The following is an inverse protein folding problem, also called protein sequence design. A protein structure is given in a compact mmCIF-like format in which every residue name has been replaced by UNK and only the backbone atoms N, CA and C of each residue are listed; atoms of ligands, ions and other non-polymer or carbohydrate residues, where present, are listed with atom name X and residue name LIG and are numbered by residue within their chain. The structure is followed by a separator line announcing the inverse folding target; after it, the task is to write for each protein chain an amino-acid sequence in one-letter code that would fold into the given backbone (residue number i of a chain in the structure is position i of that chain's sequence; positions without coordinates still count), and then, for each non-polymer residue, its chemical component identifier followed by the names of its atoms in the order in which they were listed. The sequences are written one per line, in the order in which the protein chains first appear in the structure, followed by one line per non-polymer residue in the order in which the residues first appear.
data_IF_086721768241
#
_entry.id   IF_086721768241
#
_cell.length_a   1.000
_cell.length_b   1.000
_cell.length_c   1.000
_cell.angle_alpha   90.00
_cell.angle_beta   90.00
_cell.angle_gamma   90.00
#
_symmetry.space_group_name_H-M   'P 1'
#
loop_
_entity.id
_entity.type
_entity.pdbx_description
1 polymer ?
#
# COMPACT_ATOMS: atom_id res chain seq x y z
N UNK A 1 -4.49 -9.10 1.60
CA UNK A 1 -4.04 -8.40 2.38
C UNK A 1 -2.37 -8.55 2.56
N UNK A 2 -2.10 -8.79 1.36
CA UNK A 2 -0.62 -9.05 0.93
C UNK A 2 0.85 -8.18 2.27
N UNK A 3 0.38 -6.90 1.99
CA UNK A 3 1.27 -6.39 2.51
C UNK A 3 1.69 -5.44 4.12
N UNK A 4 0.64 -5.80 4.72
CA UNK A 4 0.30 -5.41 6.01
C UNK A 4 -0.31 -6.62 6.84
N UNK A 5 -0.30 -5.99 8.33
CA UNK A 5 -0.74 -6.90 9.70
C UNK A 5 -1.62 -7.93 9.35
N UNK A 6 -2.52 -7.59 8.45
CA UNK A 6 -3.75 -8.82 8.38
C UNK A 6 -3.87 -9.76 7.46
N UNK A 7 -2.50 -10.07 7.12
CA UNK A 7 -2.11 -11.36 5.89
C UNK A 7 -2.55 -12.20 5.66
N UNK A 8 -3.16 -12.84 6.92
CA UNK A 8 -3.53 -14.29 7.32
C UNK A 8 -5.16 -14.22 7.42
N UNK A 9 -5.66 -13.18 7.17
CA UNK A 9 -7.18 -12.62 6.82
C UNK A 9 -7.15 -12.79 5.33
N UNK A 10 -8.21 -14.33 5.42
CA UNK A 10 -8.62 -14.67 3.88
C UNK A 10 -10.20 -13.63 3.79
N UNK A 11 -9.65 -12.37 3.88
CA UNK A 11 -11.20 -11.37 3.41
C UNK A 11 -10.87 -10.17 2.61
N UNK A 12 -11.62 -9.65 2.36
CA UNK A 12 -11.34 -8.05 2.19
C UNK A 12 -11.25 -7.20 3.30
N UNK A 13 -10.84 -6.03 3.41
CA UNK A 13 -10.54 -5.30 4.47
C UNK A 13 -11.15 -3.73 3.85
N UNK A 14 -12.73 -3.78 4.53
CA UNK A 14 -13.53 -2.54 4.21
C UNK A 14 -13.39 -1.32 5.29
N UNK A 15 -12.64 -1.54 6.60
CA UNK A 15 -12.02 -0.36 7.65
C UNK A 15 -11.01 -1.19 8.57
N UNK A 16 -9.45 -0.39 8.42
CA UNK A 16 -8.90 -0.66 9.00
C UNK A 16 -7.88 0.71 9.92
N UNK A 17 -7.32 0.33 11.12
CA UNK A 17 -6.35 1.56 11.12
C UNK A 17 -4.75 0.60 11.49
N UNK A 18 -4.04 1.54 11.12
CA UNK A 18 -2.47 1.50 11.18
C UNK A 18 -1.80 2.46 11.88
N UNK A 19 -0.71 2.20 12.96
CA UNK A 19 -0.14 3.17 13.30
C UNK A 19 1.13 2.72 13.32
N UNK A 20 2.09 3.79 12.15
CA UNK A 20 3.19 4.01 11.37
C UNK A 20 3.72 4.93 11.44
N UNK A 21 5.07 5.47 11.77
CA UNK A 21 6.54 6.70 11.53
C UNK A 21 5.51 7.68 12.52
N UNK A 22 4.76 7.12 13.80
CA UNK A 22 3.84 8.09 14.54
C UNK A 22 2.52 8.54 13.82
N UNK A 23 2.31 8.28 12.52
CA UNK A 23 1.04 8.24 12.41
C UNK A 23 -0.58 7.41 12.64
N UNK A 24 -0.94 7.60 13.05
CA UNK A 24 -2.35 6.70 12.88
C UNK A 24 -2.88 7.30 11.84
N UNK A 25 -3.08 5.96 10.41
CA UNK A 25 -4.19 6.15 9.74
C UNK A 25 -5.32 5.48 9.90
N UNK A 26 -6.21 6.08 9.44
CA UNK A 26 -7.34 5.11 9.54
C UNK A 26 -7.49 5.16 7.85
N UNK A 27 -7.85 3.50 7.47
CA UNK A 27 -8.67 3.34 6.06
C UNK A 27 -9.54 3.14 6.15
N UNK A 28 -10.67 3.38 5.31
CA UNK A 28 -11.73 2.91 4.99
C UNK A 28 -12.73 3.07 3.32
N UNK A 29 -13.09 1.98 3.10
CA UNK A 29 -13.82 1.64 1.71
C UNK A 29 -14.62 2.48 1.53
N UNK A 30 -14.75 3.65 0.73
CA UNK A 30 -15.84 4.48 0.40
C UNK A 30 -16.85 3.95 -0.20
N UNK A 31 -16.59 3.30 -1.53
CA UNK A 31 -17.35 2.38 -2.37
C UNK A 31 -16.40 0.93 -2.75
N UNK A 32 -17.29 0.05 -3.14
CA UNK A 32 -17.25 -1.21 -3.80
C UNK A 32 -17.87 -0.98 -5.51
N UNK A 33 -16.86 -1.64 -6.33
CA UNK A 33 -17.20 -2.18 -7.84
C UNK A 33 -16.91 -3.23 -8.41
N UNK A 34 -17.55 -3.90 -8.76
CA UNK A 34 -17.70 -5.37 -9.24
C UNK A 34 -16.73 -5.31 -10.74
N UNK A 35 -15.87 -5.81 -11.20
CA UNK A 35 -14.89 -6.06 -12.49
C UNK A 35 -14.40 -6.47 -12.28
N UNK A 36 -13.56 -6.85 -13.47
CA UNK A 36 -12.49 -8.00 -14.21
C UNK A 36 -11.29 -7.19 -14.00
N UNK A 37 -10.13 -7.62 -13.32
CA UNK A 37 -9.08 -6.87 -13.03
C UNK A 37 -8.69 -7.80 -14.57
N UNK A 38 -7.68 -6.92 -15.49
CA UNK A 38 -6.71 -7.36 -16.32
C UNK A 38 -5.52 -7.83 -15.74
N UNK A 39 -4.58 -8.90 -15.77
CA UNK A 39 -3.28 -9.67 -15.31
C UNK A 39 -2.21 -8.40 -16.19
N UNK A 40 -2.46 -7.49 -17.17
CA UNK A 40 -1.51 -6.65 -17.74
C UNK A 40 -1.75 -5.70 -16.31
N UNK A 41 -2.65 -5.55 -15.72
CA UNK A 41 -2.07 -4.51 -14.61
C UNK A 41 -1.17 -4.44 -13.75
N UNK A 42 -1.07 -5.39 -13.17
CA UNK A 42 0.27 -5.89 -12.29
C UNK A 42 1.99 -5.60 -13.42
N UNK A 43 1.67 -5.54 -14.33
CA UNK A 43 3.17 -5.21 -15.24
C UNK A 43 3.59 -3.54 -15.08
N UNK A 44 4.96 -3.75 -14.80
CA UNK A 44 5.80 -2.34 -14.55
C UNK A 44 5.72 -1.26 -15.87
N UNK A 45 5.08 -0.32 -15.64
CA UNK A 45 5.36 0.50 -17.10
C UNK A 45 6.67 1.26 -17.11
N UNK A 46 6.42 0.65 -18.89
CA UNK A 46 7.57 2.15 -19.21
C UNK A 46 8.02 3.11 -18.53
N UNK A 47 9.42 3.04 -18.08
CA UNK A 47 9.64 4.62 -17.42
C UNK A 47 9.68 4.47 -16.11
N UNK A 48 9.36 3.65 -15.08
CA UNK A 48 9.74 3.31 -13.78
C UNK A 48 10.67 2.04 -13.90
N UNK A 49 11.55 2.15 -12.41
CA UNK A 49 12.01 1.38 -11.77
C UNK A 49 12.12 0.49 -10.83
N UNK A 50 11.87 -0.84 -11.03
CA UNK A 50 12.36 -1.66 -10.44
C UNK A 50 12.73 -1.33 -9.44
N UNK A 51 12.93 -1.16 -7.72
CA UNK A 51 12.74 -1.04 -6.71
C UNK A 51 13.28 -1.86 -5.57
N UNK A 52 14.23 -1.88 -4.47
CA UNK A 52 14.42 -3.17 -3.82
C UNK A 52 13.51 -2.62 -2.50
N UNK A 53 13.13 -3.90 -1.50
CA UNK A 53 12.47 -3.12 -0.49
C UNK A 53 12.79 -2.05 0.34
N UNK A 54 15.04 -2.39 0.30
CA UNK A 54 15.57 -1.20 1.19
C UNK A 54 15.28 0.21 0.48
N UNK A 55 15.30 0.35 -0.53
CA UNK A 55 15.01 1.20 -1.36
C UNK A 55 14.30 2.21 -1.17
N UNK A 56 12.97 1.28 -1.07
CA UNK A 56 11.53 1.96 -1.07
C UNK A 56 11.32 2.35 0.39
N UNK A 57 11.85 2.00 1.24
CA UNK A 57 11.78 2.26 2.72
C UNK A 57 12.81 3.52 2.56
N UNK A 58 13.77 3.29 2.51
CA UNK A 58 14.60 4.76 2.57
C UNK A 58 13.90 5.69 2.07
N UNK A 59 13.54 5.32 0.97
CA UNK A 59 12.34 6.60 0.09
C UNK A 59 11.49 6.87 0.71
N UNK A 60 10.60 6.43 1.53
CA UNK A 60 9.44 6.41 2.53
C UNK A 60 10.03 7.33 3.87
N UNK A 61 10.81 6.93 4.35
CA UNK A 61 11.47 7.65 5.66
C UNK A 61 12.03 9.32 5.22
N UNK A 62 12.81 9.35 3.87
CA UNK A 62 12.99 10.91 3.66
C UNK A 62 11.48 11.73 3.43
N UNK A 63 11.12 10.57 2.62
CA UNK A 63 9.42 11.52 2.42
C UNK A 63 8.88 12.20 4.07
N UNK A 64 8.70 10.97 4.40
CA UNK A 64 7.95 11.16 6.04
C UNK A 64 9.08 12.56 6.98
N UNK A 65 10.01 12.53 7.06
CA UNK A 65 11.14 13.43 7.86
C UNK A 65 10.97 14.66 7.44
N UNK A 66 10.15 14.89 5.90
CA UNK A 66 9.92 16.30 5.34
C UNK A 66 8.58 17.16 5.56
N UNK A 67 7.78 16.34 6.07
CA UNK A 67 6.50 16.81 7.05
C UNK A 67 6.42 16.87 8.41
N UNK A 68 7.56 17.34 8.87
CA UNK A 68 7.73 17.63 10.09
C UNK A 68 7.86 19.30 10.37
#
# INVERSE_FOLDING_TARGET
NWCNQFSDLDAVLLEYELKQYGLRLKLRANTIEEGSIQDSSFEIPTGFKLVSIEEMVYQFEEVFKNFQ
#
